data_IF_378379087977
#
_entry.id   IF_378379087977
#
_cell.length_a   1.000
_cell.length_b   1.000
_cell.length_c   1.000
_cell.angle_alpha   90.00
_cell.angle_beta   90.00
_cell.angle_gamma   90.00
#
_symmetry.space_group_name_H-M   'P 1'
#
loop_
_entity.id
_entity.type
_entity.pdbx_description
1 polymer ?
#
# COMPACT_ATOMS: atom_id res chain seq x y z
N UNK A 1 -13.48 -9.16 -15.47
CA UNK A 1 -13.55 -9.93 -13.99
C UNK A 1 -13.83 -11.39 -14.39
N UNK A 2 -12.84 -11.86 -13.75
CA UNK A 2 -12.80 -13.85 -13.47
C UNK A 2 -13.68 -14.25 -12.55
N UNK A 3 -13.92 -15.63 -12.31
CA UNK A 3 -14.15 -15.85 -11.23
C UNK A 3 -13.14 -15.31 -9.69
N UNK A 4 -13.41 -15.73 -8.63
CA UNK A 4 -12.81 -14.92 -7.50
C UNK A 4 -12.65 -16.56 -6.90
N UNK A 5 -10.85 -16.90 -7.37
CA UNK A 5 -10.23 -17.97 -6.22
C UNK A 5 -9.17 -17.02 -5.44
N UNK A 6 -9.22 -17.84 -4.42
CA UNK A 6 -8.30 -17.60 -2.97
C UNK A 6 -7.13 -18.04 -3.58
N UNK A 7 -6.08 -16.74 -2.97
CA UNK A 7 -4.67 -16.43 -3.82
C UNK A 7 -3.91 -17.67 -2.70
N UNK A 8 -4.44 -18.20 -1.78
CA UNK A 8 -4.14 -19.02 -1.05
C UNK A 8 -4.17 -20.39 -1.57
N UNK A 9 -4.84 -20.79 -1.90
CA UNK A 9 -5.65 -21.86 -3.16
C UNK A 9 -4.84 -22.09 -3.98
N UNK A 10 -4.78 -21.43 -4.75
CA UNK A 10 -4.04 -20.73 -5.99
C UNK A 10 -2.26 -21.06 -5.88
N UNK A 11 -2.05 -20.95 -4.80
CA UNK A 11 -0.46 -20.62 -4.28
C UNK A 11 -0.26 -22.06 -3.99
N UNK A 12 -1.13 -22.63 -2.90
CA UNK A 12 -1.20 -24.05 -2.66
C UNK A 12 -0.72 -25.73 -3.82
N UNK A 13 -1.42 -25.35 -4.74
CA UNK A 13 -1.54 -26.08 -6.01
C UNK A 13 -0.32 -25.94 -6.92
N UNK A 14 -0.25 -24.10 -7.05
CA UNK A 14 1.29 -24.17 -7.93
C UNK A 14 2.28 -24.88 -7.02
N UNK A 15 2.40 -24.74 -5.92
CA UNK A 15 3.88 -25.18 -5.08
C UNK A 15 4.01 -26.69 -4.76
N UNK A 16 2.66 -27.51 -5.22
CA UNK A 16 2.69 -29.03 -5.34
C UNK A 16 3.16 -29.19 -6.41
N UNK A 17 2.59 -28.35 -7.44
CA UNK A 17 2.99 -28.77 -9.04
C UNK A 17 4.62 -28.42 -9.28
N UNK A 18 5.31 -27.62 -8.41
CA UNK A 18 6.60 -26.96 -8.42
C UNK A 18 7.05 -28.01 -7.27
N UNK A 19 6.84 -28.30 -6.71
CA UNK A 19 7.83 -29.51 -5.70
C UNK A 19 7.66 -30.70 -6.27
N UNK A 20 6.77 -31.29 -6.92
CA UNK A 20 6.65 -32.48 -8.16
C UNK A 20 7.85 -32.27 -8.95
N UNK A 21 8.22 -31.39 -9.50
CA UNK A 21 9.36 -31.39 -10.68
C UNK A 21 10.66 -31.02 -9.95
N UNK A 22 10.96 -30.02 -8.91
CA UNK A 22 11.88 -30.27 -8.14
C UNK A 22 12.13 -30.98 -6.74
N UNK A 23 13.06 -31.78 -6.64
CA UNK A 23 13.12 -32.89 -5.32
C UNK A 23 13.83 -32.01 -4.29
N UNK A 24 14.17 -30.93 -4.69
CA UNK A 24 14.56 -30.01 -3.43
C UNK A 24 14.04 -28.99 -2.78
N UNK A 25 12.49 -28.67 -3.46
CA UNK A 25 12.06 -28.01 -3.02
C UNK A 25 11.33 -28.52 -1.42
N UNK A 26 11.73 -28.04 -0.64
CA UNK A 26 10.81 -28.33 1.30
C UNK A 26 9.87 -26.68 1.80
N UNK A 27 9.14 -27.22 2.29
CA UNK A 27 7.91 -26.59 3.12
C UNK A 27 8.23 -26.53 4.47
N UNK A 28 9.09 -25.19 4.97
CA UNK A 28 8.79 -25.01 6.29
C UNK A 28 7.40 -23.77 6.90
N UNK A 29 6.61 -24.36 7.84
CA UNK A 29 5.51 -23.76 7.86
C UNK A 29 5.21 -23.41 9.40
N UNK A 30 5.04 -22.28 9.94
CA UNK A 30 4.82 -21.62 11.71
C UNK A 30 3.29 -21.83 12.06
N UNK A 31 2.91 -22.78 11.66
CA UNK A 31 1.26 -23.29 11.82
C UNK A 31 0.25 -22.16 11.44
N UNK A 32 0.50 -22.25 10.22
CA UNK A 32 -0.86 -21.27 9.03
C UNK A 32 -1.97 -22.14 8.73
N UNK A 33 -2.08 -22.87 9.12
CA UNK A 33 -3.04 -23.81 8.24
C UNK A 33 -3.15 -23.89 6.60
N UNK A 34 -3.48 -25.21 6.37
CA UNK A 34 -3.85 -25.33 5.42
C UNK A 34 -2.90 -26.66 4.44
N UNK A 35 -1.64 -25.97 4.26
CA UNK A 35 -0.26 -26.90 3.76
C UNK A 35 -0.42 -28.01 4.26
N UNK A 36 -0.78 -28.68 5.44
CA UNK A 36 -0.74 -30.07 6.46
C UNK A 36 -1.58 -30.94 5.23
N UNK A 37 -3.21 -30.32 4.41
CA UNK A 37 -3.62 -30.95 3.65
C UNK A 37 -3.30 -30.94 2.33
N UNK A 38 -2.51 -30.43 1.57
CA UNK A 38 -2.39 -30.31 0.51
C UNK A 38 -0.43 -30.71 0.71
N UNK A 39 0.05 -29.64 0.58
CA UNK A 39 1.83 -29.99 0.85
C UNK A 39 2.11 -31.29 1.18
N UNK A 40 2.15 -31.38 2.65
CA UNK A 40 2.35 -32.44 3.60
C UNK A 40 1.80 -33.73 3.29
N UNK A 41 0.24 -33.93 2.78
CA UNK A 41 -0.43 -34.59 2.49
C UNK A 41 0.48 -35.67 0.83
N UNK A 42 0.43 -34.80 -0.02
CA UNK A 42 1.40 -34.74 -1.07
C UNK A 42 2.98 -35.57 -0.95
N UNK A 43 3.53 -34.70 -0.12
CA UNK A 43 5.14 -35.12 0.25
C UNK A 43 5.28 -35.07 1.42
N UNK A 44 5.04 -35.82 2.50
CA UNK A 44 5.44 -35.70 3.69
C UNK A 44 6.99 -35.89 4.59
N UNK A 45 7.66 -36.35 3.70
CA UNK A 45 9.15 -36.19 4.32
C UNK A 45 9.85 -34.55 4.11
N UNK A 46 9.09 -33.84 3.44
CA UNK A 46 9.41 -32.31 2.55
C UNK A 46 8.70 -31.31 3.75
N UNK A 47 8.02 -31.57 4.79
CA UNK A 47 7.42 -30.80 5.04
C UNK A 47 7.60 -30.58 6.78
N UNK A 48 8.12 -29.75 6.82
CA UNK A 48 8.29 -29.12 8.48
C UNK A 48 7.39 -28.37 9.20
N UNK A 49 6.65 -28.64 10.04
CA UNK A 49 6.02 -26.95 10.82
C UNK A 49 6.47 -26.80 12.44
N UNK A 50 7.79 -26.04 12.60
CA UNK A 50 8.20 -25.25 13.59
C UNK A 50 7.32 -24.90 14.76
N UNK A 51 6.01 -25.11 14.75
CA UNK A 51 5.19 -23.66 15.03
C UNK A 51 5.52 -22.26 15.19
N UNK A 52 4.87 -22.13 16.69
CA UNK A 52 4.72 -20.48 16.13
C UNK A 52 6.50 -19.83 16.33
N UNK A 53 7.12 -19.91 15.52
CA UNK A 53 8.73 -19.43 15.98
C UNK A 53 9.34 -19.26 14.45
N UNK A 54 8.43 -18.05 14.04
CA UNK A 54 9.14 -17.19 13.13
C UNK A 54 10.60 -16.64 12.69
N UNK A 55 11.33 -16.62 13.60
CA UNK A 55 13.06 -16.80 13.81
C UNK A 55 13.58 -18.00 13.30
N UNK A 56 13.20 -19.07 14.18
CA UNK A 56 13.70 -20.36 14.15
C UNK A 56 13.32 -21.06 12.85
N UNK A 57 12.45 -20.44 12.38
CA UNK A 57 11.75 -20.98 10.59
C UNK A 57 12.79 -20.85 9.50
N UNK A 58 13.21 -19.42 9.65
CA UNK A 58 14.32 -18.44 9.14
C UNK A 58 15.38 -19.26 9.14
N UNK A 59 15.96 -19.83 10.61
CA UNK A 59 16.69 -20.00 11.05
C UNK A 59 17.34 -21.62 10.34
N UNK A 60 16.61 -22.67 10.28
CA UNK A 60 15.73 -23.86 9.99
C UNK A 60 15.87 -23.81 8.12
N UNK A 61 15.45 -22.61 7.82
CA UNK A 61 15.30 -22.76 6.40
C UNK A 61 16.64 -22.50 5.80
N UNK A 62 17.41 -20.92 6.49
CA UNK A 62 19.35 -21.15 5.87
C UNK A 62 19.80 -22.52 6.47
N UNK A 63 19.63 -23.22 7.13
CA UNK A 63 20.51 -24.13 7.05
C UNK A 63 20.21 -25.17 6.25
N UNK A 64 18.83 -25.51 6.14
CA UNK A 64 17.90 -26.42 4.74
C UNK A 64 18.65 -26.20 3.34
N UNK A 65 18.65 -24.80 3.07
CA UNK A 65 18.85 -23.88 1.86
C UNK A 65 20.97 -24.15 1.52
N UNK A 66 21.77 -24.29 2.73
CA UNK A 66 22.93 -24.53 2.80
C UNK A 66 23.08 -25.71 2.39
N UNK A 67 22.15 -26.82 2.57
CA UNK A 67 22.69 -27.91 2.16
C UNK A 67 21.93 -28.32 0.79
N UNK A 68 21.67 -27.21 0.17
CA UNK A 68 21.12 -27.44 -0.89
C UNK A 68 19.30 -27.90 -1.62
N UNK A 69 18.77 -27.86 -0.25
CA UNK A 69 17.40 -27.22 -0.47
C UNK A 69 16.75 -25.70 -0.76
N UNK A 70 15.68 -26.18 -1.42
CA UNK A 70 15.26 -24.80 -1.84
C UNK A 70 13.92 -24.37 -1.27
N UNK A 71 13.91 -23.91 0.19
CA UNK A 71 13.12 -24.19 1.61
C UNK A 71 12.17 -23.02 0.74
N UNK A 72 10.66 -23.36 0.80
CA UNK A 72 9.46 -22.21 0.86
C UNK A 72 9.38 -22.24 2.34
N UNK A 73 9.24 -20.85 3.10
CA UNK A 73 9.12 -20.71 4.20
C UNK A 73 7.37 -19.91 4.43
N UNK A 74 6.69 -20.22 5.33
CA UNK A 74 5.36 -19.89 5.19
C UNK A 74 4.89 -19.20 6.60
N UNK A 75 4.45 -17.61 6.42
CA UNK A 75 4.10 -17.30 7.46
C UNK A 75 3.45 -16.00 7.10
N UNK A 76 2.96 -15.27 8.20
CA UNK A 76 2.26 -13.50 7.55
C UNK A 76 3.02 -12.90 7.80
N UNK A 77 2.62 -11.96 6.71
CA UNK A 77 3.69 -10.96 6.28
C UNK A 77 3.86 -9.90 7.46
N UNK A 78 3.29 -9.39 8.40
CA UNK A 78 3.95 -8.74 9.91
C UNK A 78 4.78 -9.73 10.36
N UNK A 79 4.51 -10.94 10.71
CA UNK A 79 5.51 -12.04 11.06
C UNK A 79 6.88 -11.88 10.53
N UNK A 80 6.65 -12.12 9.62
CA UNK A 80 8.02 -12.33 8.77
C UNK A 80 9.12 -11.22 8.57
N UNK A 81 8.17 -9.93 8.47
CA UNK A 81 9.28 -8.75 8.58
C UNK A 81 8.99 -8.36 10.17
N UNK A 82 8.31 -8.39 10.55
CA UNK A 82 8.29 -7.94 12.19
C UNK A 82 9.56 -8.58 12.86
N UNK A 83 8.81 -9.84 13.18
CA UNK A 83 9.27 -11.44 13.91
C UNK A 83 10.44 -11.81 14.16
N UNK A 84 10.52 -12.03 12.30
CA UNK A 84 12.19 -12.61 11.61
C UNK A 84 12.74 -12.05 11.40
N UNK A 85 13.01 -10.44 11.14
CA UNK A 85 13.67 -9.26 10.56
C UNK A 85 14.94 -9.47 10.38
N UNK A 86 15.58 -9.75 11.58
CA UNK A 86 16.54 -9.99 11.72
C UNK A 86 17.94 -11.29 11.06
N UNK A 87 16.59 -12.61 11.31
CA UNK A 87 17.15 -13.78 10.75
C UNK A 87 16.93 -13.54 8.93
N UNK A 88 15.47 -13.38 8.70
CA UNK A 88 15.63 -12.80 7.24
C UNK A 88 16.76 -12.39 6.34
N UNK A 89 17.10 -10.84 7.51
CA UNK A 89 18.51 -10.30 6.96
C UNK A 89 20.24 -11.02 7.32
N UNK A 90 20.53 -11.12 8.32
CA UNK A 90 21.88 -12.26 8.68
C UNK A 90 21.92 -13.95 8.14
N UNK A 91 20.77 -14.07 8.42
CA UNK A 91 20.98 -15.99 8.01
C UNK A 91 20.77 -16.13 6.64
N UNK A 92 19.72 -15.46 5.65
CA UNK A 92 19.33 -15.55 4.58
C UNK A 92 19.28 -14.34 3.49
N UNK A 93 19.17 -12.87 3.69
CA UNK A 93 20.12 -12.52 2.38
C UNK A 93 21.09 -12.15 2.62
N UNK A 94 22.15 -11.99 3.83
CA UNK A 94 23.52 -11.63 3.51
C UNK A 94 24.18 -12.53 3.06
N UNK A 95 23.87 -13.87 3.06
CA UNK A 95 24.26 -15.14 2.90
C UNK A 95 24.02 -15.47 1.61
N UNK A 96 22.83 -14.71 0.95
CA UNK A 96 22.43 -14.83 -0.31
C UNK A 96 21.73 -16.35 -0.90
N UNK A 97 21.22 -17.01 0.27
CA UNK A 97 20.38 -17.88 0.49
C UNK A 97 19.48 -18.38 -0.32
N UNK A 98 19.00 -19.14 -1.02
CA UNK A 98 17.61 -19.50 -2.24
C UNK A 98 16.73 -19.42 -1.42
N UNK A 99 16.03 -18.82 -0.30
CA UNK A 99 15.08 -18.96 0.38
C UNK A 99 14.04 -18.04 0.06
N UNK A 100 12.77 -19.20 0.07
CA UNK A 100 11.53 -18.39 -0.60
C UNK A 100 10.50 -17.92 0.74
N UNK A 101 10.24 -16.60 0.69
CA UNK A 101 9.37 -16.46 1.78
C UNK A 101 7.99 -16.20 1.03
N UNK A 102 7.50 -16.99 1.41
CA UNK A 102 5.92 -17.02 1.15
C UNK A 102 4.95 -16.20 2.48
N UNK A 103 4.44 -14.79 2.54
CA UNK A 103 4.29 -13.90 2.76
C UNK A 103 2.90 -13.70 2.86
N UNK A 104 1.75 -14.67 3.13
CA UNK A 104 0.47 -14.46 3.01
C UNK A 104 -0.13 -13.06 4.29
N UNK A 105 -1.61 -13.07 4.13
CA UNK A 105 -1.66 -11.92 4.92
C UNK A 105 -1.53 -10.38 4.66
N UNK A 106 -0.93 -10.10 3.69
CA UNK A 106 -0.49 -8.85 3.73
C UNK A 106 -1.14 -7.75 3.75
N UNK A 107 -0.77 -6.63 4.00
CA UNK A 107 -1.72 -5.40 4.02
C UNK A 107 -2.55 -5.73 5.08
N UNK A 108 -3.88 -5.19 5.09
CA UNK A 108 -4.87 -5.06 5.63
C UNK A 108 -5.98 -6.52 5.40
N UNK A 109 -5.13 -7.30 4.57
CA UNK A 109 -5.92 -8.79 4.25
C UNK A 109 -6.28 -9.17 5.76
N UNK A 110 -5.98 -9.63 6.80
CA UNK A 110 -6.10 -9.81 8.05
C UNK A 110 -7.16 -9.33 8.72
N UNK A 111 -7.80 -8.16 8.27
CA UNK A 111 -9.51 -7.58 9.05
C UNK A 111 -9.66 -8.54 9.81
N UNK A 112 -9.67 -9.78 10.13
CA UNK A 112 -10.89 -10.38 10.86
C UNK A 112 -9.88 -11.21 12.13
N UNK A 113 -9.03 -10.77 12.18
CA UNK A 113 -7.83 -11.22 13.54
C UNK A 113 -7.50 -9.27 14.09
N UNK A 114 -7.68 -8.58 13.29
CA UNK A 114 -7.34 -7.39 14.08
C UNK A 114 -6.29 -6.42 13.91
N UNK A 115 -5.70 -5.69 14.46
CA UNK A 115 -4.48 -4.34 14.32
C UNK A 115 -2.99 -5.08 14.23
N UNK A 116 -2.93 -6.24 15.16
CA UNK A 116 -2.12 -6.86 15.12
C UNK A 116 -1.09 -7.62 14.10
N UNK A 117 -2.25 -7.92 13.34
CA UNK A 117 -2.12 -8.92 12.16
C UNK A 117 -1.92 -8.06 11.00
N UNK A 118 -2.00 -6.73 11.02
CA UNK A 118 -1.99 -6.00 9.73
C UNK A 118 -0.57 -5.89 9.34
N UNK A 119 0.30 -6.01 8.09
CA UNK A 119 1.38 -6.07 7.60
C UNK A 119 1.39 -4.96 6.59
N UNK A 120 1.35 -3.51 7.35
CA UNK A 120 1.69 -2.13 6.77
C UNK A 120 3.56 -1.84 6.44
N UNK A 121 3.94 -2.34 6.81
CA UNK A 121 5.29 -2.24 6.91
C UNK A 121 6.39 -3.26 6.33
N UNK A 122 5.59 -3.88 5.74
CA UNK A 122 5.89 -5.20 5.45
C UNK A 122 7.05 -4.55 4.17
N UNK A 123 6.70 -4.07 3.25
CA UNK A 123 7.56 -3.76 1.92
C UNK A 123 8.83 -2.97 2.30
N UNK A 124 8.68 -1.61 3.09
CA UNK A 124 9.75 -1.43 3.92
C UNK A 124 10.66 -2.18 4.48
N UNK A 125 10.66 -2.94 5.21
CA UNK A 125 11.50 -4.19 5.69
C UNK A 125 12.32 -4.60 4.45
N UNK A 126 11.53 -5.35 3.59
CA UNK A 126 11.78 -5.98 2.74
C UNK A 126 12.78 -5.43 1.42
N UNK A 127 12.35 -4.03 1.16
CA UNK A 127 13.04 -3.28 0.78
C UNK A 127 14.76 -2.64 1.12
N UNK A 128 14.43 -2.39 2.41
CA UNK A 128 15.42 -2.18 3.07
C UNK A 128 16.72 -3.28 3.18
N UNK A 129 16.60 -4.83 3.41
CA UNK A 129 17.08 -6.32 3.47
C UNK A 129 17.67 -5.85 1.81
N UNK A 130 19.00 -5.26 1.79
CA UNK A 130 19.44 -6.15 0.35
C UNK A 130 19.95 -7.31 0.14
N UNK A 131 19.81 -7.25 -1.13
CA UNK A 131 19.84 -9.08 -1.91
C UNK A 131 18.42 -9.39 -1.88
N UNK A 132 17.53 -9.41 -1.35
CA UNK A 132 15.59 -9.75 -1.76
C UNK A 132 15.70 -9.34 -2.97
N UNK A 133 14.58 -10.03 -3.72
CA UNK A 133 13.77 -10.22 -4.70
C UNK A 133 12.28 -10.18 -3.65
N UNK A 134 11.87 -9.20 -4.71
CA UNK A 134 10.37 -8.68 -3.89
C UNK A 134 9.12 -8.63 -4.80
N UNK A 135 7.96 -9.91 -4.76
CA UNK A 135 6.81 -9.49 -5.59
C UNK A 135 5.90 -9.64 -4.70
N UNK A 136 5.20 -8.77 -5.24
CA UNK A 136 3.61 -8.70 -5.10
C UNK A 136 2.25 -8.62 -6.56
N UNK A 137 1.92 -9.98 -6.18
CA UNK A 137 1.15 -10.22 -7.57
C UNK A 137 -0.41 -9.01 -7.35
N UNK A 138 -0.77 -8.52 -8.89
CA UNK A 138 -1.86 -7.99 -8.80
C UNK A 138 -2.97 -8.61 -8.76
N UNK A 139 -3.11 -10.11 -9.33
CA UNK A 139 -4.18 -11.28 -8.56
C UNK A 139 -3.52 -12.91 -8.69
N UNK A 140 -4.74 -13.26 -8.36
CA UNK A 140 -4.34 -14.88 -7.75
C UNK A 140 -3.97 -15.64 -9.38
N UNK A 141 -4.03 -15.28 -10.60
CA UNK A 141 -3.81 -15.72 -11.97
C UNK A 141 -2.08 -15.83 -11.94
N UNK A 142 -1.49 -14.04 -11.88
CA UNK A 142 -0.24 -14.27 -11.37
C UNK A 142 0.67 -15.24 -10.82
N UNK A 143 0.22 -15.77 -9.65
CA UNK A 143 1.08 -16.50 -8.77
C UNK A 143 1.66 -17.52 -9.03
N UNK A 144 1.46 -18.44 -10.10
CA UNK A 144 2.14 -19.45 -10.63
C UNK A 144 3.27 -19.21 -11.36
N UNK A 145 2.84 -17.95 -12.19
CA UNK A 145 4.25 -17.61 -12.99
C UNK A 145 4.61 -16.50 -12.08
N UNK A 146 4.77 -15.70 -11.05
CA UNK A 146 5.77 -15.37 -10.06
C UNK A 146 6.09 -16.27 -9.25
N UNK A 147 5.41 -17.52 -8.69
CA UNK A 147 6.19 -18.70 -8.02
C UNK A 147 7.53 -18.81 -8.96
N UNK A 148 6.93 -19.68 -10.39
CA UNK A 148 8.26 -19.94 -11.05
C UNK A 148 8.99 -19.20 -11.29
N UNK A 149 8.99 -17.77 -11.51
CA UNK A 149 10.26 -16.52 -11.74
C UNK A 149 11.14 -16.37 -10.41
N UNK A 150 10.02 -16.27 -9.52
CA UNK A 150 10.72 -16.59 -8.34
C UNK A 150 11.83 -17.50 -7.63
N UNK A 151 11.39 -19.26 -7.97
CA UNK A 151 11.81 -20.06 -7.73
C UNK A 151 13.66 -20.15 -8.77
N UNK A 152 13.42 -20.00 -10.23
CA UNK A 152 14.48 -19.88 -10.53
C UNK A 152 15.62 -19.00 -10.11
N UNK A 153 15.33 -18.01 -9.21
CA UNK A 153 16.86 -17.08 -8.37
C UNK A 153 17.56 -18.04 -7.76
N UNK A 154 18.61 -17.62 -7.92
CA UNK A 154 19.79 -18.17 -6.89
C UNK A 154 20.03 -17.94 -5.77
N UNK A 155 19.38 -16.61 -5.59
CA UNK A 155 19.14 -15.74 -4.08
C UNK A 155 18.28 -15.63 -3.38
N UNK A 156 17.68 -14.72 -2.03
CA UNK A 156 16.26 -15.52 -1.44
C UNK A 156 14.92 -14.46 -2.15
N UNK A 157 14.24 -14.93 -1.54
CA UNK A 157 12.95 -13.95 -2.38
C UNK A 157 11.66 -13.81 -1.58
N UNK A 158 10.86 -12.62 -1.46
CA UNK A 158 9.45 -12.74 -0.94
C UNK A 158 8.57 -12.52 -1.93
N UNK A 159 7.86 -13.27 -1.70
CA UNK A 159 6.19 -12.76 -2.17
C UNK A 159 5.49 -12.71 -1.30
N UNK A 160 4.58 -11.46 -1.24
CA UNK A 160 3.43 -10.95 -0.34
C UNK A 160 2.58 -11.38 -1.37
N UNK A 161 1.36 -11.96 -0.49
CA UNK A 161 0.07 -12.47 -0.39
C UNK A 161 -0.82 -12.11 0.08
N UNK A 162 -1.60 -11.37 -0.62
CA UNK A 162 -3.04 -11.37 0.99
C UNK A 162 -3.61 -12.69 0.91
N UNK A 163 -4.99 -12.46 1.86
CA UNK A 163 -5.62 -13.71 2.04
C UNK A 163 -6.82 -14.46 1.55
N UNK A 164 -7.92 -13.16 0.91
CA UNK A 164 -9.34 -13.39 0.94
C UNK A 164 -9.23 -13.37 -1.13
N UNK A 165 -9.76 -14.03 -2.06
CA UNK A 165 -9.90 -14.05 -3.28
C UNK A 165 -10.41 -12.00 -3.51
N UNK A 166 -9.37 -11.83 -4.68
CA UNK A 166 -9.84 -10.35 -5.11
C UNK A 166 -9.93 -10.29 -6.70
N UNK A 167 -11.04 -9.91 -7.27
CA UNK A 167 -10.87 -9.74 -9.03
C UNK A 167 -9.58 -9.40 -9.21
N UNK A 168 -9.32 -9.50 -10.60
CA UNK A 168 -7.97 -9.89 -10.92
C UNK A 168 -7.92 -8.86 -12.20
N UNK A 169 -6.98 -8.36 -12.94
CA UNK A 169 -6.91 -7.78 -14.41
C UNK A 169 -6.87 -8.84 -14.97
N UNK A 170 -5.85 -9.54 -14.80
CA UNK A 170 -5.70 -10.88 -15.56
C UNK A 170 -6.69 -11.91 -16.01
N UNK A 171 -6.42 -12.05 -17.32
CA UNK A 171 -7.12 -13.38 -18.12
C UNK A 171 -5.85 -14.58 -19.11
N UNK A 172 -6.05 -15.52 -17.92
CA UNK A 172 -4.56 -16.74 -19.05
C UNK A 172 -3.76 -16.13 -18.60
N UNK A 173 -3.00 -17.28 -19.03
CA UNK A 173 -1.16 -16.39 -19.16
C UNK A 173 -1.19 -15.11 -19.76
N UNK A 174 -0.13 -14.87 -19.22
CA UNK A 174 0.45 -13.16 -19.60
C UNK A 174 1.95 -13.08 -19.08
N UNK A 175 3.25 -12.49 -19.82
CA UNK A 175 4.28 -12.89 -19.52
C UNK A 175 4.63 -11.92 -18.08
N UNK A 176 5.10 -13.15 -17.21
CA UNK A 176 5.83 -12.32 -15.92
C UNK A 176 7.52 -12.60 -15.51
N UNK A 177 7.64 -10.98 -16.02
CA UNK A 177 9.45 -11.16 -15.80
C UNK A 177 9.43 -10.08 -14.73
N UNK A 178 10.67 -10.78 -13.66
CA UNK A 178 10.72 -10.06 -12.93
C UNK A 178 11.66 -8.55 -12.79
N UNK A 179 10.93 -7.69 -12.74
CA UNK A 179 11.47 -6.26 -12.50
C UNK A 179 11.59 -5.46 -14.04
N UNK A 180 10.07 -6.07 -14.13
CA UNK A 180 9.28 -5.20 -15.48
C UNK A 180 8.20 -5.02 -14.85
N UNK A 181 7.84 -3.57 -15.81
CA UNK A 181 6.60 -2.70 -15.11
C UNK A 181 5.34 -3.78 -16.36
N UNK A 182 4.30 -4.18 -15.60
CA UNK A 182 2.41 -4.43 -16.83
C UNK A 182 2.41 -2.87 -16.92
N UNK A 183 2.12 -2.91 -18.40
CA UNK A 183 0.90 -2.04 -18.26
C UNK A 183 -0.27 -2.69 -18.86
N UNK A 184 -1.63 -2.27 -18.00
CA UNK A 184 -2.24 -2.42 -18.07
C UNK A 184 -3.62 -1.74 -18.84
N UNK A 185 -2.68 -0.46 -18.92
CA UNK A 185 -3.76 0.49 -19.82
C UNK A 185 -3.10 1.98 -20.53
N UNK A 186 -2.82 2.25 -21.54
CA UNK A 186 -2.54 3.12 -22.20
C UNK A 186 -3.43 4.86 -21.74
N UNK A 187 -2.48 5.90 -21.72
CA UNK A 187 -2.97 7.24 -21.58
C UNK A 187 -1.58 7.88 -21.08
N UNK A 188 -1.89 9.67 -21.63
CA UNK A 188 -0.96 10.56 -21.47
C UNK A 188 -1.01 11.59 -21.04
N UNK A 189 -2.04 11.72 -20.10
CA UNK A 189 -2.42 12.58 -19.14
C UNK A 189 -1.68 12.60 -17.79
N UNK A 190 -2.09 11.23 -17.19
CA UNK A 190 -1.13 11.12 -16.11
C UNK A 190 -1.36 9.70 -15.79
N UNK A 191 0.07 9.77 -15.35
CA UNK A 191 0.38 8.10 -14.70
C UNK A 191 0.21 7.12 -13.47
N UNK A 192 -0.92 6.11 -13.47
CA UNK A 192 -0.78 6.04 -12.17
C UNK A 192 -0.18 4.55 -12.47
N UNK A 193 1.11 3.94 -10.72
CA UNK A 193 1.71 3.02 -10.67
C UNK A 193 0.82 2.22 -9.29
N UNK A 194 0.76 0.98 -9.21
CA UNK A 194 0.10 0.34 -8.67
C UNK A 194 0.72 -1.00 -8.19
N UNK A 195 0.78 -1.47 -6.63
CA UNK A 195 1.04 -3.00 -6.77
C UNK A 195 0.08 -3.32 -5.76
N UNK A 196 0.31 -5.01 -5.66
CA UNK A 196 -1.09 -5.67 -5.13
C UNK A 196 -2.39 -5.70 -5.21
N UNK A 197 -3.52 -6.17 -5.06
CA UNK A 197 -4.79 -6.97 -5.60
C UNK A 197 -5.74 -5.64 -5.77
N UNK A 198 -6.11 -4.72 -4.73
CA UNK A 198 -6.98 -3.89 -4.40
C UNK A 198 -6.95 -2.51 -4.55
N UNK A 199 -5.52 -2.21 -4.87
CA UNK A 199 -4.70 -0.91 -5.48
C UNK A 199 -4.66 -1.29 -7.04
N UNK A 200 -4.55 -2.21 -7.30
CA UNK A 200 -4.43 -2.33 -9.17
C UNK A 200 -5.54 -2.19 -9.91
N UNK A 201 -6.54 -2.87 -9.01
CA UNK A 201 -8.40 -2.78 -9.24
C UNK A 201 -8.86 -1.25 -9.28
N UNK A 202 -8.64 -0.60 -7.88
CA UNK A 202 -8.61 0.65 -8.04
C UNK A 202 -7.97 1.85 -8.90
N UNK A 203 -7.19 1.22 -9.70
CA UNK A 203 -6.22 2.28 -10.34
C UNK A 203 -6.89 1.98 -11.46
N UNK A 204 -7.58 0.93 -11.83
CA UNK A 204 -8.20 0.72 -13.22
C UNK A 204 -9.54 1.25 -13.26
N UNK A 205 -10.07 1.38 -11.87
CA UNK A 205 -11.46 2.39 -12.03
C UNK A 205 -11.68 3.17 -11.92
N UNK A 206 -10.29 3.79 -10.80
CA UNK A 206 -10.22 5.10 -11.32
C UNK A 206 -9.90 5.84 -12.83
N UNK A 207 -9.06 5.15 -13.67
CA UNK A 207 -8.71 5.47 -14.93
C UNK A 207 -9.89 5.27 -15.43
N UNK A 208 -11.02 4.47 -15.20
CA UNK A 208 -12.13 4.30 -15.91
C UNK A 208 -13.01 5.32 -15.99
N UNK A 209 -13.21 6.45 -14.74
CA UNK A 209 -13.89 7.32 -14.44
C UNK A 209 -13.46 8.46 -15.04
N UNK A 210 -11.83 8.90 -14.69
CA UNK A 210 -11.12 9.95 -15.41
C UNK A 210 -11.23 9.41 -17.14
N UNK A 211 -11.52 8.21 -17.40
CA UNK A 211 -11.99 8.31 -19.04
C UNK A 211 -13.14 9.11 -19.63
N UNK A 212 -13.95 9.00 -18.73
CA UNK A 212 -15.63 9.60 -18.74
C UNK A 212 -15.58 11.31 -18.89
N UNK A 213 -14.00 11.46 -17.83
CA UNK A 213 -14.16 12.98 -17.57
C UNK A 213 -13.20 13.55 -18.71
N UNK A 214 -12.77 12.71 -19.99
CA UNK A 214 -11.96 12.73 -20.56
C UNK A 214 -10.46 13.23 -20.38
N UNK A 215 -10.02 12.50 -19.57
CA UNK A 215 -8.59 12.55 -19.00
C UNK A 215 -8.07 11.14 -19.14
N UNK A 216 -7.33 10.94 -20.23
CA UNK A 216 -6.36 9.83 -20.32
C UNK A 216 -5.41 9.05 -19.04
N UNK A 217 -5.83 8.75 -18.81
CA UNK A 217 -4.98 7.95 -17.61
C UNK A 217 -3.96 6.60 -17.93
N UNK A 218 -2.69 6.46 -17.93
CA UNK A 218 -1.92 5.30 -17.89
C UNK A 218 -2.06 4.46 -16.58
N UNK A 219 -2.09 3.58 -16.62
CA UNK A 219 -1.96 2.52 -15.44
C UNK A 219 -0.89 1.33 -15.83
N UNK A 220 0.11 1.66 -14.74
CA UNK A 220 1.22 0.41 -14.59
C UNK A 220 1.39 0.24 -13.39
N UNK A 221 1.33 -1.29 -13.85
CA UNK A 221 1.40 -2.37 -12.31
C UNK A 221 2.95 -2.38 -11.97
N UNK A 222 3.27 -2.24 -10.71
CA UNK A 222 4.87 -2.98 -10.94
C UNK A 222 4.26 -4.29 -9.79
N UNK A 223 4.40 -5.36 -9.87
CA UNK A 223 4.44 -6.30 -9.45
C UNK A 223 5.82 -6.55 -9.38
N UNK A 224 7.19 -5.92 -9.32
CA UNK A 224 8.37 -6.64 -8.71
C UNK A 224 8.75 -5.27 -7.83
N UNK A 225 8.76 -4.92 -6.82
CA UNK A 225 8.69 -4.04 -6.16
C UNK A 225 10.75 -3.92 -5.74
N UNK A 226 11.67 -5.11 -6.04
CA UNK A 226 13.06 -5.48 -6.06
C UNK A 226 13.15 -6.61 -6.69
N UNK A 227 14.08 -6.46 -7.84
CA UNK A 227 13.97 -5.19 -8.29
C UNK A 227 13.18 -4.32 -8.58
N UNK A 228 13.30 -3.11 -9.17
CA UNK A 228 12.22 -1.98 -9.14
C UNK A 228 12.81 -1.92 -10.82
N UNK A 229 10.96 -1.54 -11.74
CA UNK A 229 11.56 -0.97 -13.06
C UNK A 229 11.60 0.32 -12.75
N UNK A 230 12.62 0.98 -12.81
CA UNK A 230 13.00 2.73 -12.57
C UNK A 230 12.72 3.01 -13.91
N UNK A 231 13.25 2.38 -15.08
CA UNK A 231 12.73 2.80 -16.51
C UNK A 231 11.63 2.78 -16.71
N UNK A 232 10.37 2.07 -16.98
CA UNK A 232 8.88 2.51 -16.83
C UNK A 232 8.88 3.38 -16.21
N UNK A 233 9.01 3.77 -14.75
CA UNK A 233 8.85 4.98 -14.29
C UNK A 233 9.04 5.97 -14.70
N UNK A 234 10.59 6.49 -14.92
CA UNK A 234 11.57 7.47 -15.40
C UNK A 234 10.71 8.00 -17.03
N UNK A 235 9.90 6.74 -17.66
CA UNK A 235 9.59 7.14 -19.09
C UNK A 235 8.15 7.59 -19.17
N UNK A 236 7.31 7.09 -17.82
CA UNK A 236 6.28 7.83 -17.51
C UNK A 236 5.79 9.33 -16.48
N UNK A 237 7.03 9.39 -16.18
CA UNK A 237 7.80 10.61 -15.32
C UNK A 237 7.63 11.51 -16.83
N UNK A 238 8.65 11.30 -17.78
CA UNK A 238 8.63 12.09 -18.61
C UNK A 238 7.41 12.14 -19.83
N UNK A 239 6.68 11.59 -19.91
CA UNK A 239 5.58 11.29 -20.89
C UNK A 239 4.37 11.77 -20.56
N UNK A 240 4.18 11.94 -19.16
CA UNK A 240 2.91 12.54 -18.16
C UNK A 240 3.05 13.52 -17.15
N UNK A 241 2.27 14.17 -16.82
CA UNK A 241 1.82 15.48 -16.39
C UNK A 241 2.66 15.29 -14.56
N UNK A 242 2.29 13.63 -14.69
CA UNK A 242 3.18 13.52 -13.40
C UNK A 242 2.19 12.17 -13.03
N UNK A 243 2.53 11.32 -11.59
CA UNK A 243 2.37 9.73 -10.92
C UNK A 243 1.48 10.25 -10.08
N UNK A 244 0.38 8.90 -9.80
CA UNK A 244 -0.10 8.73 -8.71
C UNK A 244 0.27 7.55 -8.55
N UNK A 245 0.76 6.92 -7.25
CA UNK A 245 1.32 5.54 -6.75
C UNK A 245 0.25 5.61 -5.76
N UNK A 246 -0.09 3.82 -6.06
CA UNK A 246 -1.21 3.44 -5.24
C UNK A 246 -0.75 1.76 -4.62
N UNK A 247 -0.94 2.13 -3.31
CA UNK A 247 -0.77 0.99 -2.39
C UNK A 247 -1.28 0.25 -1.42
N UNK A 248 -1.30 -1.14 -0.85
CA UNK A 248 -1.78 -1.54 0.48
C UNK A 248 -1.03 -1.74 1.19
N UNK A 249 -0.53 -0.45 1.75
CA UNK A 249 0.85 -0.53 2.91
C UNK A 249 0.74 0.93 3.03
N UNK A 250 1.55 1.63 4.33
CA UNK A 250 2.22 3.14 4.96
C UNK A 250 2.68 3.86 3.85
N UNK A 251 2.59 4.82 3.51
CA UNK A 251 3.05 5.34 2.57
C UNK A 251 5.11 5.16 2.84
N UNK A 252 5.52 5.50 3.97
CA UNK A 252 6.84 5.31 3.93
C UNK A 252 7.69 3.92 3.70
N UNK A 253 8.59 3.70 2.97
CA UNK A 253 9.29 2.80 2.79
C UNK A 253 8.61 1.50 1.30
N UNK A 254 6.73 2.07 0.96
CA UNK A 254 6.65 1.47 -0.07
C UNK A 254 7.07 1.84 -1.82
N UNK A 255 5.59 1.40 -2.21
CA UNK A 255 6.34 1.76 -3.73
C UNK A 255 6.12 3.24 -3.83
N UNK A 256 5.23 4.15 -3.23
CA UNK A 256 5.60 5.52 -3.26
C UNK A 256 6.77 6.10 -3.29
N UNK A 257 7.35 5.46 -2.20
CA UNK A 257 8.98 5.78 -1.97
C UNK A 257 9.75 5.23 -3.25
N UNK A 258 9.67 4.06 -3.39
CA UNK A 258 10.31 3.76 -4.74
C UNK A 258 10.26 4.51 -5.73
N UNK A 259 9.03 4.99 -5.91
CA UNK A 259 8.86 5.63 -7.42
C UNK A 259 9.28 7.44 -7.25
N UNK A 260 9.29 8.09 -6.00
CA UNK A 260 9.66 9.46 -5.59
C UNK A 260 11.16 9.37 -5.55
N UNK A 261 11.73 8.63 -5.30
CA UNK A 261 13.39 7.91 -5.16
C UNK A 261 13.83 8.10 -6.55
N UNK A 262 13.41 7.13 -7.61
CA UNK A 262 13.58 7.27 -8.90
C UNK A 262 13.02 8.26 -9.68
N UNK A 263 12.16 9.14 -9.80
CA UNK A 263 11.73 10.08 -10.26
C UNK A 263 12.54 11.71 -9.95
N UNK A 264 13.03 11.59 -8.77
CA UNK A 264 13.63 12.49 -8.10
C UNK A 264 14.78 12.89 -8.17
N UNK A 265 15.35 11.94 -8.44
CA UNK A 265 16.78 11.75 -8.67
C UNK A 265 17.52 11.75 -10.54
N UNK A 266 16.20 11.85 -11.01
CA UNK A 266 16.74 11.54 -12.73
C UNK A 266 15.20 12.35 -13.60
N UNK A 267 14.14 12.24 -13.12
CA UNK A 267 13.26 12.92 -13.93
C UNK A 267 12.05 14.01 -13.01
N UNK A 268 12.22 14.58 -12.37
CA UNK A 268 11.80 15.12 -11.48
C UNK A 268 10.24 15.50 -11.89
N UNK A 269 8.90 15.04 -10.88
CA UNK A 269 7.67 15.94 -11.53
C UNK A 269 6.93 15.28 -10.29
N UNK A 270 5.18 15.84 -10.30
CA UNK A 270 4.82 15.59 -9.32
C UNK A 270 4.47 13.89 -8.70
N UNK A 271 4.76 13.42 -7.29
CA UNK A 271 4.47 12.64 -7.64
C UNK A 271 3.22 12.41 -6.13
N UNK A 272 2.02 12.00 -6.55
CA UNK A 272 1.11 11.98 -5.25
C UNK A 272 0.80 10.36 -4.83
N UNK A 273 1.20 10.37 -3.51
CA UNK A 273 0.89 8.77 -2.91
C UNK A 273 -0.38 8.79 -2.40
N UNK A 274 -1.08 7.38 -2.99
CA UNK A 274 -2.25 6.99 -2.50
C UNK A 274 -2.01 5.79 -1.59
N UNK A 275 -1.88 5.44 -0.36
CA UNK A 275 -1.03 4.87 0.63
C UNK A 275 -2.11 4.62 1.97
N UNK A 276 -2.06 3.70 2.44
CA UNK A 276 -2.82 3.61 3.85
C UNK A 276 -2.63 4.72 4.95
N UNK A 277 -3.27 5.76 5.54
CA UNK A 277 -3.41 6.79 6.14
C UNK A 277 -3.71 6.36 7.86
N UNK A 278 -3.83 7.19 8.26
CA UNK A 278 -3.71 6.96 9.52
C UNK A 278 -3.93 5.61 10.87
N UNK A 279 -4.60 5.48 11.81
CA UNK A 279 -4.78 4.56 12.63
C UNK A 279 -5.55 3.70 11.85
N UNK A 280 -5.64 2.49 11.90
CA UNK A 280 -6.82 1.14 10.98
C UNK A 280 -7.77 0.75 12.55
N UNK A 281 -8.74 1.32 12.38
CA UNK A 281 -10.01 0.63 13.11
C UNK A 281 -9.80 -0.79 13.43
N UNK A 282 -10.04 -0.67 14.79
CA UNK A 282 -10.26 -2.36 15.11
C UNK A 282 -11.59 -3.00 15.27
N UNK A 283 -12.47 -2.24 14.58
CA UNK A 283 -13.62 -3.19 13.12
C UNK A 283 -13.73 -3.68 12.35
N UNK A 284 -14.18 -5.33 12.70
CA UNK A 284 -13.71 -6.30 11.60
C UNK A 284 -15.12 -5.77 10.39
N UNK A 285 -14.26 -5.36 9.57
CA UNK A 285 -14.80 -5.39 8.35
C UNK A 285 -14.43 -5.80 6.98
N UNK A 286 -15.25 -5.94 5.99
CA UNK A 286 -14.26 -6.50 4.27
C UNK A 286 -13.35 -5.58 4.16
N UNK A 287 -12.37 -6.36 3.73
CA UNK A 287 -11.18 -6.22 3.18
C UNK A 287 -11.11 -4.50 2.60
N UNK A 288 -11.75 -4.88 1.33
CA UNK A 288 -12.03 -3.44 0.83
C UNK A 288 -12.47 -2.43 1.47
N UNK A 289 -13.40 -2.49 2.11
CA UNK A 289 -14.42 -1.09 2.83
C UNK A 289 -13.30 -0.60 4.17
N UNK A 290 -12.52 -1.60 4.43
CA UNK A 290 -11.38 -1.46 5.51
C UNK A 290 -9.92 -0.56 4.87
N UNK A 291 -9.70 -0.76 3.53
CA UNK A 291 -8.94 -0.07 2.37
C UNK A 291 -9.19 1.26 2.14
N UNK A 292 -10.67 1.40 1.79
CA UNK A 292 -11.20 2.62 1.54
C UNK A 292 -11.58 3.99 2.70
N UNK A 293 -11.61 3.24 3.88
CA UNK A 293 -12.31 4.06 5.27
C UNK A 293 -10.07 4.45 5.36
N UNK A 294 -9.23 3.53 5.42
CA UNK A 294 -7.90 3.86 5.55
C UNK A 294 -7.20 4.66 4.35
N UNK A 295 -8.00 5.23 3.73
CA UNK A 295 -7.79 6.82 2.45
C UNK A 295 -7.42 5.82 1.66
N UNK A 296 -7.46 4.68 0.87
CA UNK A 296 -6.76 3.94 -0.21
C UNK A 296 -8.24 3.86 -1.01
N UNK A 297 -8.39 4.33 -1.59
CA UNK A 297 -9.51 3.93 -2.60
C UNK A 297 -10.08 4.26 -3.97
N UNK A 298 -10.52 3.96 -5.10
CA UNK A 298 -10.97 4.71 -6.50
C UNK A 298 -11.03 6.22 -6.65
N UNK A 299 -11.74 6.54 -5.78
CA UNK A 299 -12.42 7.65 -5.20
C UNK A 299 -11.00 8.49 -5.45
N UNK A 300 -10.24 8.53 -4.11
CA UNK A 300 -8.98 8.90 -3.81
C UNK A 300 -7.98 8.78 -4.93
N UNK A 301 -7.78 7.63 -5.88
CA UNK A 301 -7.09 7.60 -6.58
C UNK A 301 -7.33 8.36 -7.78
N UNK A 302 -8.63 8.48 -8.29
CA UNK A 302 -9.18 9.73 -9.49
C UNK A 302 -9.09 11.08 -8.84
N UNK A 303 -9.93 11.40 -7.83
CA UNK A 303 -9.16 12.76 -7.21
C UNK A 303 -7.42 13.10 -6.93
N UNK A 304 -6.55 12.51 -6.39
CA UNK A 304 -5.26 12.59 -7.33
C UNK A 304 -4.55 12.76 -8.59
N UNK A 305 -5.57 12.13 -8.96
CA UNK A 305 -4.98 11.70 -10.69
C UNK A 305 -5.58 12.91 -11.53
N UNK A 306 -6.64 13.39 -11.32
CA UNK A 306 -7.33 14.63 -11.57
C UNK A 306 -6.48 15.57 -11.13
N UNK A 307 -6.37 15.91 -9.82
CA UNK A 307 -5.34 17.19 -9.61
C UNK A 307 -3.85 16.97 -10.09
N UNK A 308 -3.24 16.20 -10.59
CA UNK A 308 -1.90 15.88 -10.99
C UNK A 308 -2.32 16.43 -12.77
N UNK A 309 -2.66 15.64 -13.20
CA UNK A 309 -3.50 16.21 -14.54
C UNK A 309 -3.76 17.39 -15.09
N UNK A 310 -4.38 18.18 -13.82
CA UNK A 310 -4.54 19.61 -14.20
C UNK A 310 -3.18 20.47 -14.11
N UNK A 311 -2.39 19.73 -13.30
CA UNK A 311 -0.93 20.77 -13.63
C UNK A 311 -0.11 20.59 -14.97
N UNK A 312 0.03 19.84 -15.97
CA UNK A 312 0.25 19.97 -17.21
C UNK A 312 -0.64 21.03 -18.24
N UNK A 313 -1.93 21.89 -17.60
CA UNK A 313 -2.53 22.38 -18.87
C UNK A 313 -2.19 24.19 -18.40
N UNK A 314 -1.05 24.45 -17.69
CA UNK A 314 -0.80 25.60 -17.68
C UNK A 314 -1.91 26.45 -16.55
N UNK A 315 -2.83 25.75 -16.15
CA UNK A 315 -3.38 26.06 -15.33
C UNK A 315 -2.72 26.13 -13.50
N UNK A 316 -2.07 27.45 -13.92
CA UNK A 316 -1.43 28.20 -12.23
C UNK A 316 -2.71 28.18 -11.83
N UNK A 317 -2.70 26.90 -10.47
CA UNK A 317 -3.63 26.68 -9.46
C UNK A 317 -3.48 28.30 -8.98
N UNK A 318 -5.08 29.37 -8.76
CA UNK A 318 -5.26 30.38 -8.26
C UNK A 318 -4.21 30.38 -6.81
N UNK A 319 -3.45 31.47 -6.99
CA UNK A 319 -2.16 32.06 -6.07
C UNK A 319 -3.69 31.63 -4.87
N UNK A 320 -3.01 31.26 -3.00
CA UNK A 320 -4.61 31.17 -1.96
C UNK A 320 -5.00 32.64 -2.09
N UNK A 321 -6.62 32.53 -2.94
CA UNK A 321 -6.94 33.63 -2.36
C UNK A 321 -6.79 33.70 -0.47
N UNK A 322 -7.32 34.95 -0.06
CA UNK A 322 -7.90 34.69 1.13
C UNK A 322 -8.48 34.16 2.12
N UNK A 323 -9.40 33.54 0.96
CA UNK A 323 -9.72 31.76 1.65
C UNK A 323 -9.09 31.09 2.18
N UNK A 324 -7.91 30.76 1.19
CA UNK A 324 -7.07 29.37 1.09
C UNK A 324 -6.27 29.75 2.17
N UNK A 325 -5.85 30.89 2.40
CA UNK A 325 -4.58 30.92 3.41
C UNK A 325 -5.45 31.16 5.27
N UNK A 326 -7.07 31.15 5.53
CA UNK A 326 -7.82 30.70 6.83
C UNK A 326 -7.61 29.38 6.67
N UNK A 327 -7.85 28.77 5.26
CA UNK A 327 -8.57 26.98 5.51
C UNK A 327 -7.00 26.79 6.10
N UNK A 328 -5.73 26.94 5.53
CA UNK A 328 -4.65 26.18 5.68
C UNK A 328 -4.11 26.38 7.44
N UNK A 329 -4.20 27.71 7.73
CA UNK A 329 -4.29 27.73 9.43
C UNK A 329 -5.35 26.98 9.88
N UNK A 330 -6.35 27.04 9.67
CA UNK A 330 -7.36 26.47 10.43
C UNK A 330 -6.82 24.72 10.50
N UNK A 331 -6.30 23.82 9.10
CA UNK A 331 -5.83 23.06 9.10
C UNK A 331 -4.73 22.93 9.51
N UNK A 332 -3.74 23.81 9.88
CA UNK A 332 -2.22 23.09 10.98
C UNK A 332 -3.11 23.20 12.09
N UNK A 333 -3.89 23.79 12.53
CA UNK A 333 -4.41 24.39 14.05
C UNK A 333 -4.94 23.12 14.30
N UNK A 334 -6.38 21.96 13.16
CA UNK A 334 -5.93 20.84 13.70
C UNK A 334 -5.07 19.75 13.59
N UNK A 335 -4.07 19.78 12.81
CA UNK A 335 -3.32 18.91 12.73
C UNK A 335 -2.22 19.09 14.08
N UNK A 336 -2.16 20.21 14.98
CA UNK A 336 -1.46 20.87 16.10
C UNK A 336 -2.39 19.78 17.19
N UNK A 337 -3.51 20.25 17.02
CA UNK A 337 -4.79 19.95 18.28
C UNK A 337 -4.43 18.18 18.20
N UNK A 338 -4.91 17.49 16.96
CA UNK A 338 -5.16 16.02 16.45
C UNK A 338 -4.24 15.51 16.88
N UNK A 339 -3.19 15.94 16.79
CA UNK A 339 -1.58 15.39 16.36
C UNK A 339 -1.36 14.82 15.53
N UNK A 340 -2.09 14.78 14.14
CA UNK A 340 -1.86 14.15 13.47
C UNK A 340 -1.60 15.06 11.79
N UNK A 341 -1.03 14.48 11.02
CA UNK A 341 -0.16 15.28 9.92
C UNK A 341 -1.47 15.32 8.80
N UNK A 342 -1.72 14.41 8.67
CA UNK A 342 -3.33 14.21 7.69
C UNK A 342 -4.15 14.65 8.12
N UNK A 343 -4.51 16.05 7.57
CA UNK A 343 -5.72 16.90 7.47
C UNK A 343 -6.01 17.47 6.17
N UNK A 344 -7.39 16.53 5.55
CA UNK A 344 -7.72 17.55 4.36
C UNK A 344 -8.71 18.74 4.75
N UNK A 345 -9.02 19.45 3.52
CA UNK A 345 -9.88 20.83 3.63
C UNK A 345 -11.41 20.37 4.13
N UNK A 346 -11.34 19.34 3.70
CA UNK A 346 -13.43 18.47 4.10
C UNK A 346 -13.21 17.62 5.05
N UNK A 347 -11.97 17.24 6.14
CA UNK A 347 -12.25 16.33 7.33
C UNK A 347 -13.27 16.61 7.89
N UNK A 348 -13.15 16.00 8.44
CA UNK A 348 -14.44 16.21 9.82
C UNK A 348 -13.56 16.53 11.39
N UNK A 349 -13.57 16.67 12.10
CA UNK A 349 -12.81 17.21 13.47
C UNK A 349 -12.85 16.14 14.72
N UNK A 350 -14.28 15.47 14.18
CA UNK A 350 -14.50 14.26 14.84
C UNK A 350 -14.17 12.73 14.57
N UNK A 351 -14.55 12.42 13.29
CA UNK A 351 -13.70 11.61 12.29
C UNK A 351 -12.91 11.76 12.45
N UNK A 352 -11.40 12.22 12.90
CA UNK A 352 -10.32 12.79 12.79
C UNK A 352 -9.52 12.19 14.50
N UNK A 353 -10.92 11.96 15.19
CA UNK A 353 -10.35 11.20 16.68
C UNK A 353 -10.77 12.26 17.75
N UNK A 354 -11.04 13.57 16.96
CA UNK A 354 -11.27 14.81 18.09
C UNK A 354 -12.28 14.23 18.60
N UNK A 355 -12.29 14.51 20.27
CA UNK A 355 -13.21 14.76 21.56
C UNK A 355 -13.72 16.35 21.88
N UNK A 356 -14.55 16.30 22.87
CA UNK A 356 -15.31 17.64 23.31
C UNK A 356 -14.08 18.56 23.97
N UNK A 357 -12.94 17.70 24.66
CA UNK A 357 -11.67 18.55 25.09
C UNK A 357 -10.95 18.87 23.85
N UNK A 358 -10.73 18.25 23.10
CA UNK A 358 -9.95 19.02 21.88
C UNK A 358 -10.37 19.80 21.35
N UNK A 359 -11.65 19.89 21.33
CA UNK A 359 -12.57 20.63 20.33
C UNK A 359 -12.55 22.49 21.31
N UNK A 360 -11.93 21.96 22.70
CA UNK A 360 -12.44 23.50 23.27
C UNK A 360 -10.88 23.92 23.32
N UNK A 361 -9.69 22.75 23.23
CA UNK A 361 -8.41 23.07 22.75
C UNK A 361 -8.05 23.56 21.51
N UNK A 362 -8.79 22.97 20.27
CA UNK A 362 -8.76 24.09 18.76
C UNK A 362 -9.73 25.34 18.81
N UNK A 363 -10.88 25.80 19.50
CA UNK A 363 -11.47 27.20 19.96
C UNK A 363 -10.51 28.39 20.86
N UNK A 364 -9.79 27.53 21.50
CA UNK A 364 -8.73 28.32 22.23
C UNK A 364 -7.68 28.69 21.12
N UNK A 365 -7.15 28.15 20.29
CA UNK A 365 -6.04 27.97 19.56
C UNK A 365 -6.34 28.89 18.20
N UNK A 366 -7.96 28.64 17.79
CA UNK A 366 -8.44 29.71 17.27
C UNK A 366 -8.09 31.21 17.52
N UNK A 367 -8.73 31.31 18.50
CA UNK A 367 -8.91 32.28 19.48
C UNK A 367 -7.63 33.05 19.64
N UNK A 368 -6.37 32.04 19.87
CA UNK A 368 -4.76 32.94 20.01
C UNK A 368 -4.40 32.94 18.62
N UNK A 369 -4.59 31.98 18.03
CA UNK A 369 -3.45 32.50 16.32
C UNK A 369 -4.08 33.26 15.33
N UNK A 370 -5.70 32.95 15.23
CA UNK A 370 -6.54 33.84 14.50
C UNK A 370 -7.40 35.00 14.66
N UNK A 371 -7.25 35.30 16.39
CA UNK A 371 -7.69 36.47 16.86
C UNK A 371 -9.72 36.84 17.07
N UNK A 372 -10.12 35.83 16.62
CA UNK A 372 -11.58 35.39 16.33
C UNK A 372 -11.94 34.23 17.50
N UNK A 373 -13.24 34.47 18.00
CA UNK A 373 -13.91 33.78 19.08
C UNK A 373 -14.82 32.83 17.80
N UNK A 374 -14.63 31.78 17.85
CA UNK A 374 -16.01 30.86 18.00
C UNK A 374 -16.34 29.98 18.68
N UNK A 375 -17.80 30.27 18.59
CA UNK A 375 -18.76 29.72 20.07
C UNK A 375 -19.01 27.90 19.66
N UNK A 376 -19.15 27.33 20.49
CA UNK A 376 -19.18 25.75 20.42
C UNK A 376 -20.40 25.25 19.62
N UNK A 377 -21.55 26.02 19.60
CA UNK A 377 -22.30 25.91 18.83
C UNK A 377 -22.12 26.18 17.34
N UNK A 378 -21.37 27.22 16.86
CA UNK A 378 -21.08 27.54 15.63
C UNK A 378 -20.00 26.38 15.20
N UNK A 379 -19.04 26.42 15.99
CA UNK A 379 -18.44 25.01 16.10
C UNK A 379 -18.60 23.55 15.69
N UNK A 380 -19.85 22.91 16.60
CA UNK A 380 -20.42 21.59 16.22
C UNK A 380 -21.36 21.80 15.17
N UNK A 381 -21.73 22.80 14.19
CA UNK A 381 -22.41 22.93 13.01
C UNK A 381 -21.41 22.58 11.92
N UNK A 382 -20.05 23.00 11.76
CA UNK A 382 -19.40 23.60 11.11
C UNK A 382 -17.85 22.58 11.45
N UNK A 383 -17.95 21.57 11.54
CA UNK A 383 -16.89 20.28 12.12
C UNK A 383 -15.70 20.20 10.91
N UNK A 384 -15.89 20.12 9.74
CA UNK A 384 -14.83 20.37 8.67
C UNK A 384 -13.48 21.60 8.82
N UNK A 385 -12.84 21.44 8.09
CA UNK A 385 -11.58 22.43 8.01
C UNK A 385 -12.25 23.66 7.10
N UNK A 386 -13.08 23.11 6.20
CA UNK A 386 -13.75 24.38 5.19
C UNK A 386 -14.66 24.84 5.72
N UNK A 387 -15.54 24.05 6.19
CA UNK A 387 -16.72 24.90 7.27
C UNK A 387 -16.18 26.12 8.46
N UNK A 388 -15.39 25.15 9.00
CA UNK A 388 -14.68 26.30 10.21
C UNK A 388 -14.09 27.29 9.15
N UNK A 389 -13.19 27.09 8.24
CA UNK A 389 -12.54 28.10 7.89
C UNK A 389 -13.25 29.35 7.54
N UNK A 390 -14.35 29.00 6.67
CA UNK A 390 -15.68 30.04 6.44
C UNK A 390 -16.46 30.56 7.87
N UNK A 391 -16.55 29.93 8.72
CA UNK A 391 -17.25 30.37 10.49
C UNK A 391 -15.74 31.70 10.75
N UNK A 392 -14.83 31.02 10.57
CA UNK A 392 -13.66 32.27 11.14
C UNK A 392 -13.49 33.19 9.95
N UNK A 393 -13.83 33.31 9.18
CA UNK A 393 -14.06 34.40 8.15
C UNK A 393 -15.12 35.47 8.00
N UNK A 394 -16.26 34.98 8.18
CA UNK A 394 -17.30 35.57 8.70
C UNK A 394 -17.05 36.44 9.82
N UNK A 395 -16.97 35.37 11.16
CA UNK A 395 -16.70 36.44 11.90
C UNK A 395 -15.65 37.63 12.30
N UNK A 396 -14.75 37.18 11.37
CA UNK A 396 -13.39 38.53 11.38
C UNK A 396 -14.41 39.83 10.38
N UNK A 397 -15.17 39.48 10.04
CA UNK A 397 -15.88 40.46 8.67
C UNK A 397 -16.78 41.10 9.26
N UNK A 398 -17.37 40.63 11.06
CA UNK A 398 -18.12 40.94 11.89
C UNK A 398 -17.23 42.11 12.28
N UNK A 399 -16.42 41.92 13.45
CA UNK A 399 -15.34 42.74 13.63
C UNK A 399 -15.17 43.71 13.25
N UNK A 400 -14.27 43.51 11.94
CA UNK A 400 -14.07 45.02 11.35
C UNK A 400 -15.03 45.45 10.80
N UNK A 401 -16.37 45.20 11.15
CA UNK A 401 -17.99 46.21 10.48
C UNK A 401 -18.09 46.80 11.96
N UNK A 402 -17.64 47.01 13.32
CA UNK A 402 -17.65 47.36 14.26
C UNK A 402 -17.38 48.13 14.91
N UNK A 403 -15.92 48.48 14.61
CA UNK A 403 -14.49 49.18 15.15
C UNK A 403 -14.56 49.91 13.95
#
# INVERSE_FOLDING_TARGET
MTAEESPREVYWRALVDLAARDPRVVCVDTDMGGLERTFARAFPDRYLNVGIAEANMMGVAAGLAARGFVPYVHTMATFATTRAAEQLKLDVAAVGLPVRVVASHAGLSAAHFGTTHYALEDLAVVRAVGGLSAVVPADAAEIPAALSALHALPGPAYLRLGRQAVPGPHRGAHPFVLGEAVRLRDGDDVTIVACGPYPVLMALEAAAALAAEGIGARVLEIHTLVPFDSGAVLAAASQTAGIVTVEEHRAQGGLGDAVAEATGAVVPCPVVRVAVTGPVGTAVRGHRELLEEAGVSADAVRHAAGRVSALRKGQVMPSPSTGDRTRDHVASLFRRVLRTDAVGVDDDFFTLGGNSLLAIELLDAIEQDLGVQITAHTFYRNTTVAELARSVERARETVTSEG
#
